data_IF_654952614735
#
_entry.id   IF_654952614735
#
_cell.length_a   1.000
_cell.length_b   1.000
_cell.length_c   1.000
_cell.angle_alpha   90.00
_cell.angle_beta   90.00
_cell.angle_gamma   90.00
#
_symmetry.space_group_name_H-M   'P 1'
#
loop_
_entity.id
_entity.type
_entity.pdbx_description
1 polymer ?
#
# COMPACT_ATOMS: atom_id res chain seq x y z
N UNK A 1 -4.22 -17.50 11.42
CA UNK A 1 -3.51 -16.39 12.23
C UNK A 1 -2.14 -16.02 11.09
N UNK A 2 -1.53 -14.94 11.05
CA UNK A 2 -0.49 -14.18 10.12
C UNK A 2 0.21 -13.82 11.11
N UNK A 3 1.16 -14.57 11.12
CA UNK A 3 2.80 -14.00 12.25
C UNK A 3 3.08 -12.55 11.52
N UNK A 4 3.23 -11.21 11.51
CA UNK A 4 3.46 -9.91 11.55
C UNK A 4 4.88 -10.10 11.42
N UNK A 5 5.97 -10.61 12.21
CA UNK A 5 7.35 -10.36 12.28
C UNK A 5 7.75 -11.50 10.97
N UNK A 6 7.34 -12.36 10.64
CA UNK A 6 8.01 -13.14 9.53
C UNK A 6 8.31 -12.86 8.63
N UNK A 7 9.12 -13.06 7.96
CA UNK A 7 9.59 -12.72 6.60
C UNK A 7 9.14 -13.51 5.62
N UNK A 8 8.32 -13.21 4.62
CA UNK A 8 7.73 -13.85 3.42
C UNK A 8 8.34 -13.24 2.06
N UNK A 9 8.46 -14.12 1.33
CA UNK A 9 9.78 -14.05 -0.27
C UNK A 9 9.03 -14.71 -1.10
N UNK A 10 8.74 -14.18 -2.89
CA UNK A 10 8.56 -15.00 -3.40
C UNK A 10 9.61 -14.63 -4.63
N UNK A 11 9.58 -15.64 -5.35
CA UNK A 11 10.45 -15.42 -7.04
C UNK A 11 9.94 -14.60 -7.86
N UNK A 12 8.74 -14.64 -7.81
CA UNK A 12 7.82 -13.40 -8.90
C UNK A 12 7.79 -12.24 -8.45
N UNK A 13 7.44 -11.00 -9.68
CA UNK A 13 6.62 -9.82 -9.69
C UNK A 13 5.60 -9.77 -8.25
N UNK A 14 4.42 -10.97 -9.03
CA UNK A 14 3.23 -10.50 -8.17
C UNK A 14 3.39 -11.51 -6.55
N UNK A 15 3.32 -10.74 -5.49
CA UNK A 15 3.06 -10.69 -4.36
C UNK A 15 1.64 -11.98 -3.96
N UNK A 16 2.43 -13.15 -3.30
CA UNK A 16 1.32 -13.79 -2.89
C UNK A 16 -0.01 -13.65 -2.03
N UNK A 17 -0.96 -14.15 -1.95
CA UNK A 17 -2.45 -13.54 -1.21
C UNK A 17 -1.37 -12.85 0.40
N UNK A 18 -1.53 -14.07 0.71
CA UNK A 18 -0.62 -13.76 2.75
C UNK A 18 0.46 -12.95 2.50
N UNK A 19 1.05 -12.79 1.26
CA UNK A 19 1.76 -11.44 1.77
C UNK A 19 0.86 -10.19 1.79
N UNK A 20 -0.11 -10.07 0.76
CA UNK A 20 -1.11 -9.23 0.55
C UNK A 20 -1.43 -8.81 1.99
N UNK A 21 -1.95 -9.48 3.01
CA UNK A 21 -2.94 -9.40 3.64
C UNK A 21 -2.07 -9.22 4.79
N UNK A 22 -0.53 -9.77 4.98
CA UNK A 22 0.08 -9.34 5.82
C UNK A 22 1.04 -7.57 6.19
N UNK A 23 1.14 -7.77 4.72
CA UNK A 23 1.54 -6.28 4.32
C UNK A 23 0.68 -5.49 4.81
N UNK A 24 -0.64 -5.25 4.49
CA UNK A 24 -2.02 -4.75 4.60
C UNK A 24 -2.14 -5.14 6.55
N UNK A 25 -1.63 -6.17 6.90
CA UNK A 25 -1.93 -5.86 8.91
C UNK A 25 -1.12 -5.00 9.43
N UNK A 26 0.04 -5.30 8.88
CA UNK A 26 1.22 -4.25 9.13
C UNK A 26 1.23 -2.57 9.12
N UNK A 27 0.69 -2.37 8.02
CA UNK A 27 0.64 -1.43 7.67
C UNK A 27 -0.96 -0.49 7.16
N UNK A 28 -1.75 -0.49 8.41
CA UNK A 28 -2.61 0.07 8.13
C UNK A 28 -3.85 1.37 7.68
N UNK A 29 -2.13 2.05 7.36
CA UNK A 29 -2.78 3.72 6.27
C UNK A 29 -1.69 3.84 5.36
N UNK A 30 -1.72 4.42 3.96
CA UNK A 30 -0.70 5.10 3.38
C UNK A 30 0.70 5.64 4.16
N UNK A 31 1.64 4.94 3.78
CA UNK A 31 3.16 5.20 4.52
C UNK A 31 3.74 6.94 4.05
N UNK A 32 2.95 7.52 3.69
CA UNK A 32 3.03 8.70 2.90
C UNK A 32 2.97 9.64 4.32
N UNK A 33 3.39 10.43 4.83
CA UNK A 33 3.89 11.16 6.01
C UNK A 33 2.21 12.35 6.02
N UNK A 34 1.43 11.77 6.76
CA UNK A 34 0.19 12.87 7.32
C UNK A 34 -0.78 12.23 6.40
N UNK A 35 -0.50 11.16 4.78
CA UNK A 35 -2.13 10.22 4.80
C UNK A 35 -2.50 9.25 5.88
N UNK A 36 -3.63 9.12 5.78
CA UNK A 36 -4.43 8.98 6.59
C UNK A 36 -5.55 7.81 5.68
N UNK A 37 -5.27 7.45 4.42
CA UNK A 37 -5.89 7.01 3.27
C UNK A 37 -5.72 5.18 4.14
N UNK A 38 -6.71 4.42 4.61
CA UNK A 38 -6.26 3.15 4.82
C UNK A 38 -5.93 2.51 3.70
N UNK A 39 -5.68 1.19 4.13
CA UNK A 39 -4.96 -0.12 2.87
C UNK A 39 -6.11 -0.86 2.62
N UNK A 40 -6.78 -1.16 3.82
CA UNK A 40 -8.11 -2.31 4.01
C UNK A 40 -9.76 -1.61 3.83
N UNK A 41 -10.48 -2.20 3.08
CA UNK A 41 -11.98 -1.74 3.75
C UNK A 41 -12.16 -1.79 4.59
N UNK A 42 -13.21 -1.14 5.65
CA UNK A 42 -13.66 -0.80 6.88
C UNK A 42 -12.60 -0.25 7.72
N UNK A 43 -11.54 -0.29 7.79
CA UNK A 43 -10.40 0.55 8.61
C UNK A 43 -10.50 2.18 8.43
N UNK A 44 -11.81 2.95 9.45
CA UNK A 44 -11.70 3.87 9.81
C UNK A 44 -12.81 4.67 8.65
N UNK A 45 -12.68 4.13 6.92
CA UNK A 45 -13.45 5.02 5.94
C UNK A 45 -14.47 5.41 6.32
N UNK A 46 -14.60 6.12 7.24
CA UNK A 46 -16.31 6.85 7.28
C UNK A 46 -16.39 7.84 5.80
N UNK A 47 -16.55 7.30 4.64
CA UNK A 47 -16.45 7.84 3.55
C UNK A 47 -18.16 8.35 2.96
N UNK A 48 -18.42 9.39 3.32
CA UNK A 48 -19.94 10.13 2.57
C UNK A 48 -19.82 8.94 1.01
N UNK A 49 -20.85 8.31 1.23
CA UNK A 49 -21.62 7.63 -0.05
C UNK A 49 -21.91 8.56 -1.08
N UNK A 50 -20.93 9.07 -2.10
CA UNK A 50 -21.34 9.91 -3.22
C UNK A 50 -22.25 9.24 -4.15
N UNK A 51 -23.50 9.17 -3.73
CA UNK A 51 -24.57 8.73 -4.21
C UNK A 51 -24.79 9.68 -6.12
N UNK A 52 -24.42 9.14 -6.94
CA UNK A 52 -24.34 9.92 -8.52
C UNK A 52 -26.28 9.65 -8.76
N UNK A 53 -26.46 11.19 -8.66
CA UNK A 53 -27.87 11.65 -9.12
C UNK A 53 -28.80 10.47 -9.89
N UNK A 54 -27.72 10.23 -10.91
CA UNK A 54 -28.53 8.58 -12.08
C UNK A 54 -28.42 7.63 -11.33
N UNK A 55 -27.92 7.36 -10.17
CA UNK A 55 -28.06 5.67 -9.89
C UNK A 55 -27.30 4.45 -9.92
N UNK A 56 -26.45 4.94 -11.50
CA UNK A 56 -25.70 3.89 -12.09
C UNK A 56 -24.46 3.46 -11.54
N UNK A 57 -24.18 4.54 -10.23
CA UNK A 57 -22.86 4.32 -9.90
C UNK A 57 -22.50 3.10 -8.90
N UNK A 58 -21.71 1.74 -9.59
CA UNK A 58 -20.65 0.90 -8.72
C UNK A 58 -19.47 1.66 -8.57
N UNK A 59 -19.71 2.11 -7.64
CA UNK A 59 -18.82 3.13 -6.78
C UNK A 59 -17.30 1.84 -6.93
N UNK A 60 -16.32 2.37 -7.76
CA UNK A 60 -15.22 1.41 -7.79
C UNK A 60 -14.33 1.89 -6.49
N UNK A 61 -14.71 0.76 -5.49
CA UNK A 61 -13.78 0.65 -4.22
C UNK A 61 -11.96 0.87 -4.28
N UNK A 62 -11.88 2.06 -4.77
CA UNK A 62 -10.74 2.72 -4.54
C UNK A 62 -9.82 2.67 -3.34
N UNK A 63 -9.54 1.34 -3.02
CA UNK A 63 -9.11 1.15 -2.02
C UNK A 63 -7.64 0.54 -2.04
N UNK A 64 -6.35 1.86 -1.81
CA UNK A 64 -5.26 1.12 -2.04
C UNK A 64 -5.29 1.22 -3.75
N UNK A 65 -3.86 1.27 -4.42
CA UNK A 65 -2.93 0.64 -5.33
C UNK A 65 -2.87 -0.94 -4.90
N UNK A 66 -2.49 -1.24 -5.30
CA UNK A 66 -1.51 -2.50 -5.17
C UNK A 66 -0.68 -1.84 -4.60
N UNK A 67 0.28 -3.52 -3.68
CA UNK A 67 1.54 -3.56 -3.05
C UNK A 67 2.50 -2.68 -4.18
N UNK A 68 3.35 -1.51 -3.56
CA UNK A 68 4.33 -1.23 -4.20
C UNK A 68 5.91 -1.68 -3.96
N UNK A 69 6.36 -2.13 -4.06
CA UNK A 69 7.83 -2.58 -4.38
C UNK A 69 8.65 -1.36 -3.76
N UNK A 70 9.28 -1.18 -2.48
CA UNK A 70 10.01 -0.05 -2.07
C UNK A 70 11.43 -0.04 -3.44
N UNK A 71 12.44 -1.64 -3.57
CA UNK A 71 13.03 -1.31 -4.25
C UNK A 71 12.16 -2.32 -5.61
N UNK A 72 12.33 -1.30 -6.63
CA UNK A 72 11.80 -2.07 -7.59
C UNK A 72 12.35 -3.40 -8.05
N UNK A 73 11.35 -4.92 -8.87
CA UNK A 73 11.67 -6.00 -8.80
C UNK A 73 12.72 -5.63 -10.74
N UNK A 74 13.86 -6.41 -10.77
CA UNK A 74 14.03 -7.74 -9.76
C UNK A 74 15.35 -7.32 -9.14
N UNK A 75 15.73 -5.77 -9.01
CA UNK A 75 16.63 -5.70 -8.31
C UNK A 75 16.47 -5.71 -6.50
N UNK A 76 15.17 -5.55 -6.35
CA UNK A 76 14.37 -5.59 -5.42
C UNK A 76 13.91 -7.17 -5.58
N UNK A 77 13.85 -8.11 -4.42
CA UNK A 77 12.92 -9.52 -4.50
C UNK A 77 11.80 -8.99 -3.95
N UNK A 78 10.88 -9.42 -4.03
CA UNK A 78 8.89 -9.67 -3.65
C UNK A 78 9.30 -10.49 -1.94
N UNK A 79 9.32 -9.59 -1.07
CA UNK A 79 9.30 -9.99 -0.11
C UNK A 79 8.30 -8.83 0.55
N UNK A 80 7.85 -9.67 1.95
CA UNK A 80 6.70 -8.76 2.92
C UNK A 80 7.69 -7.46 3.66
N UNK A 81 8.63 -6.98 3.49
CA UNK A 81 9.70 -6.20 4.20
C UNK A 81 10.12 -5.46 2.55
N UNK A 82 10.12 -5.40 1.42
CA UNK A 82 9.93 -4.75 0.03
C UNK A 82 8.74 -4.28 -0.35
N UNK A 83 7.67 -5.23 0.30
CA UNK A 83 6.08 -4.41 -0.45
C UNK A 83 5.77 -3.51 0.79
N UNK A 84 4.76 -2.58 0.66
CA UNK A 84 4.08 -1.23 1.10
C UNK A 84 2.77 -0.85 0.13
N UNK A 85 1.74 -0.75 0.93
CA UNK A 85 0.63 -0.10 0.30
C UNK A 85 0.45 1.18 0.44
N UNK A 86 1.20 2.32 -0.60
CA UNK A 86 0.58 3.16 -1.17
C UNK A 86 -0.79 3.44 -1.66
N UNK A 87 -1.79 4.92 -1.11
CA UNK A 87 -2.35 5.12 -1.99
C UNK A 87 -2.43 5.13 -3.05
N UNK A 88 -3.23 4.93 -4.36
CA UNK A 88 -3.15 5.25 -5.82
C UNK A 88 -2.20 7.00 -6.44
N UNK A 89 -2.96 7.52 -5.67
CA UNK A 89 -2.15 9.03 -5.64
C UNK A 89 -0.36 8.99 -5.43
N UNK A 90 0.01 8.59 -4.03
CA UNK A 90 1.52 8.49 -3.60
C UNK A 90 2.16 7.35 -4.27
N UNK A 91 1.43 6.43 -5.01
CA UNK A 91 1.79 5.38 -5.63
C UNK A 91 2.12 6.23 -7.21
N UNK A 92 1.08 6.80 -7.56
CA UNK A 92 1.39 7.31 -8.76
C UNK A 92 2.47 8.75 -9.15
N UNK A 93 2.70 9.53 -7.62
CA UNK A 93 3.97 10.13 -7.19
C UNK A 93 4.81 9.58 -7.68
N UNK A 94 5.01 9.03 -6.42
CA UNK A 94 6.03 7.80 -7.08
C UNK A 94 6.59 7.62 -8.56
N UNK A 95 5.91 6.79 -8.94
CA UNK A 95 5.96 6.61 -10.41
C UNK A 95 6.28 7.23 -11.66
N UNK A 96 5.76 8.76 -11.18
CA UNK A 96 5.54 9.20 -12.22
C UNK A 96 6.80 10.57 -12.01
N UNK A 97 6.86 10.89 -10.37
CA UNK A 97 8.00 11.74 -10.26
C UNK A 97 9.60 10.83 -9.56
N UNK A 98 10.18 11.94 -9.26
CA UNK A 98 11.51 11.18 -8.57
C UNK A 98 11.30 11.25 -7.10
N UNK A 99 9.83 11.46 -6.71
CA UNK A 99 9.54 10.96 -5.38
C UNK A 99 10.20 9.39 -5.10
N UNK A 100 10.56 9.36 -4.05
CA UNK A 100 11.54 8.15 -3.13
C UNK A 100 10.98 7.41 -1.89
N UNK A 101 10.89 6.65 -1.32
CA UNK A 101 11.34 6.63 0.18
C UNK A 101 12.00 5.69 0.60
N UNK A 102 12.40 5.69 2.02
CA UNK A 102 12.92 4.43 2.83
C UNK A 102 12.10 4.34 4.36
N UNK A 103 12.09 2.83 4.76
CA UNK A 103 11.83 2.53 5.77
C UNK A 103 12.73 2.19 6.87
N UNK A 104 12.38 2.49 8.20
CA UNK A 104 13.30 2.29 9.53
C UNK A 104 12.45 1.65 10.25
N UNK A 105 12.41 0.92 11.04
CA UNK A 105 11.23 0.40 11.95
C UNK A 105 11.55 1.31 13.15
N UNK A 106 12.61 2.16 13.19
CA UNK A 106 12.66 2.77 14.63
C UNK A 106 11.75 4.22 14.24
N UNK A 107 11.83 4.91 13.11
CA UNK A 107 12.08 6.36 12.58
C UNK A 107 10.49 6.27 11.60
N UNK A 108 10.35 5.26 11.00
CA UNK A 108 9.15 5.00 10.11
C UNK A 108 9.76 5.28 8.57
N UNK A 109 8.64 6.14 7.76
CA UNK A 109 8.63 6.38 6.71
C UNK A 109 9.33 7.73 6.62
N UNK A 110 10.39 7.69 5.47
CA UNK A 110 11.14 9.04 4.92
C UNK A 110 10.93 9.09 3.54
N UNK A 111 10.02 10.07 3.14
CA UNK A 111 9.90 10.26 1.69
C UNK A 111 10.52 11.43 1.59
N UNK A 112 11.71 11.17 0.43
CA UNK A 112 11.94 12.45 -0.25
C UNK A 112 11.85 12.68 -2.16
N UNK A 113 11.78 14.11 -2.70
CA UNK A 113 12.37 14.05 -3.79
C UNK A 113 13.41 14.78 -4.21
#
# INVERSE_FOLDING_TARGET
>A
MIDLAEEMTTDGYTPTERMVEQVKLRHAECPFPGCHRPTRPGHKAKRKKRTDPAGTGKQQQEHGSDLDHRQEWPEGQTTSSNLYPPCRGHHRLKTFTDWTYTYDPATGFTWTS
#
